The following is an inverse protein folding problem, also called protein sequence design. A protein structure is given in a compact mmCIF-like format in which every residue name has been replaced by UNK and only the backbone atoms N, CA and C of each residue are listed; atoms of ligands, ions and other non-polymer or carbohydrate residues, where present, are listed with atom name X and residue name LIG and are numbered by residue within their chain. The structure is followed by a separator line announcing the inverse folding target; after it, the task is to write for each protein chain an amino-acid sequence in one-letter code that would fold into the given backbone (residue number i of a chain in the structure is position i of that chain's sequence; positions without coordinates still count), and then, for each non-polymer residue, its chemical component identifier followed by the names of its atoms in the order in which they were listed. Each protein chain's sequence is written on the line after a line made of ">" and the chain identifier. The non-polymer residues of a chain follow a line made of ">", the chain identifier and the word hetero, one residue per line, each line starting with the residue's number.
data_IF_270210056249
#
_entry.id   IF_270210056249
#
_cell.length_a   1.000
_cell.length_b   1.000
_cell.length_c   1.000
_cell.angle_alpha   90.00
_cell.angle_beta   90.00
_cell.angle_gamma   90.00
#
_symmetry.space_group_name_H-M   'P 1'
#
loop_
_entity.id
_entity.type
_entity.pdbx_description
1 polymer ?
#
# COMPACT_ATOMS: atom_id res chain seq x y z
N UNK A 1 8.45 -33.72 0.21
CA UNK A 1 8.55 -33.21 -1.41
C UNK A 1 9.95 -32.07 -1.49
N UNK A 2 10.84 -31.76 -1.52
CA UNK A 2 11.75 -30.58 -1.72
C UNK A 2 11.41 -29.53 -2.05
N UNK A 3 11.04 -28.18 -1.47
CA UNK A 3 10.41 -27.06 -1.92
C UNK A 3 11.91 -26.48 -2.19
N UNK A 4 12.21 -26.72 -3.58
CA UNK A 4 13.42 -25.97 -3.73
C UNK A 4 13.13 -24.66 -4.56
N UNK A 5 13.00 -23.59 -3.36
CA UNK A 5 12.52 -22.43 -3.89
C UNK A 5 14.06 -21.73 -4.85
N UNK A 6 13.68 -22.09 -6.04
CA UNK A 6 14.39 -21.31 -6.88
C UNK A 6 14.68 -19.54 -6.95
N UNK A 7 15.52 -18.99 -6.36
CA UNK A 7 15.88 -17.53 -6.41
C UNK A 7 16.29 -17.31 -8.28
N UNK A 8 15.43 -16.50 -8.46
CA UNK A 8 15.46 -16.01 -10.07
C UNK A 8 16.09 -14.50 -9.97
N UNK A 9 17.61 -14.16 -9.88
CA UNK A 9 18.03 -12.62 -9.70
C UNK A 9 18.64 -12.08 -11.24
N UNK A 10 18.76 -13.26 -12.09
CA UNK A 10 18.99 -12.65 -13.89
C UNK A 10 18.14 -11.78 -14.12
N UNK A 11 18.67 -11.01 -14.72
CA UNK A 11 17.55 -10.01 -15.59
C UNK A 11 16.56 -10.31 -16.61
N UNK A 12 17.13 -11.52 -17.00
CA UNK A 12 16.04 -11.81 -18.12
C UNK A 12 15.15 -12.71 -17.65
N UNK A 13 15.36 -13.38 -16.35
CA UNK A 13 14.56 -13.80 -15.41
C UNK A 13 13.68 -13.42 -14.30
N UNK A 14 13.48 -12.12 -14.64
CA UNK A 14 12.49 -11.51 -13.18
C UNK A 14 11.47 -11.26 -13.60
N UNK A 15 10.33 -12.70 -13.67
CA UNK A 15 9.36 -12.63 -13.94
C UNK A 15 8.26 -12.33 -12.51
N UNK A 16 6.69 -11.87 -12.29
CA UNK A 16 6.42 -11.97 -11.26
C UNK A 16 6.51 -13.70 -10.60
N UNK A 17 7.31 -13.92 -9.91
CA UNK A 17 7.16 -14.89 -8.91
C UNK A 17 6.66 -14.94 -7.63
N UNK A 18 5.51 -15.57 -7.39
CA UNK A 18 5.22 -15.30 -6.09
C UNK A 18 5.08 -16.53 -5.33
N UNK A 19 5.25 -16.81 -3.62
CA UNK A 19 5.14 -17.59 -2.95
C UNK A 19 3.89 -18.59 -3.24
N UNK A 20 3.81 -19.89 -3.27
CA UNK A 20 3.07 -20.92 -3.60
C UNK A 20 1.66 -20.55 -2.54
N UNK A 21 1.67 -20.13 -1.16
CA UNK A 21 0.96 -19.74 -0.71
C UNK A 21 -0.15 -18.34 -0.75
N UNK A 22 0.52 -17.92 -1.67
CA UNK A 22 0.18 -16.47 -1.93
C UNK A 22 -1.02 -16.32 -2.29
N UNK A 23 -1.52 -17.63 -3.21
CA UNK A 23 -3.27 -17.75 -4.04
C UNK A 23 -3.89 -17.83 -2.77
N UNK A 24 -3.61 -18.20 -1.68
CA UNK A 24 -4.29 -18.83 -0.81
C UNK A 24 -4.97 -17.77 0.19
N UNK A 25 -3.96 -16.68 0.59
CA UNK A 25 -3.97 -15.58 1.41
C UNK A 25 -5.13 -14.27 0.54
N UNK A 26 -4.46 -14.36 -1.24
CA UNK A 26 -4.80 -13.21 -1.68
C UNK A 26 -6.45 -13.65 -2.68
N UNK A 27 -6.16 -14.80 -2.29
CA UNK A 27 -7.64 -15.91 -3.29
C UNK A 27 -7.30 -15.85 -4.78
N UNK A 28 -8.02 -16.82 -5.65
CA UNK A 28 -7.19 -16.94 -7.00
C UNK A 28 -7.58 -16.21 -8.28
N UNK A 29 -8.98 -14.75 -7.85
CA UNK A 29 -9.15 -14.27 -8.32
C UNK A 29 -8.14 -12.40 -8.70
N UNK A 30 -7.28 -12.42 -7.74
CA UNK A 30 -6.61 -11.33 -7.18
C UNK A 30 -5.47 -11.51 -9.16
N UNK A 31 -5.85 -10.09 -9.28
CA UNK A 31 -4.51 -9.36 -10.37
C UNK A 31 -3.19 -10.40 -10.33
N UNK A 32 -2.75 -10.66 -9.59
CA UNK A 32 -1.23 -10.97 -9.38
C UNK A 32 -1.48 -12.31 -9.96
N UNK A 33 -2.33 -13.29 -10.08
CA UNK A 33 -2.90 -14.59 -10.60
C UNK A 33 -3.66 -14.46 -11.78
N UNK A 34 -4.26 -13.85 -12.58
CA UNK A 34 -5.14 -12.95 -13.68
C UNK A 34 -4.11 -13.60 -14.86
N UNK A 35 -4.63 -14.20 -16.05
CA UNK A 35 -3.44 -14.10 -16.96
C UNK A 35 -4.48 -13.67 -18.42
N UNK A 36 -4.04 -13.20 -19.16
CA UNK A 36 -4.89 -13.10 -20.73
C UNK A 36 -6.20 -11.68 -20.95
N UNK A 37 -7.14 -12.35 -21.09
CA UNK A 37 -8.35 -11.26 -21.49
C UNK A 37 -8.48 -10.60 -20.02
N UNK A 38 -8.81 -11.70 -19.11
CA UNK A 38 -9.29 -11.66 -17.67
C UNK A 38 -8.58 -10.21 -16.94
N UNK A 39 -6.99 -10.79 -17.14
CA UNK A 39 -5.63 -9.31 -16.68
C UNK A 39 -5.62 -8.65 -17.43
N UNK A 40 -6.01 -8.52 -18.74
CA UNK A 40 -5.84 -7.08 -19.36
C UNK A 40 -7.22 -6.06 -18.98
N UNK A 41 -8.62 -6.74 -19.00
CA UNK A 41 -9.61 -6.08 -18.37
C UNK A 41 -9.30 -5.59 -17.09
N UNK A 42 -9.27 -5.97 -16.01
CA UNK A 42 -8.91 -5.75 -14.62
C UNK A 42 -8.25 -4.70 -14.42
N UNK A 43 -6.32 -4.89 -15.04
CA UNK A 43 -5.60 -3.72 -15.12
C UNK A 43 -6.02 -2.48 -16.16
N UNK A 44 -6.53 -2.88 -16.50
CA UNK A 44 -7.28 -1.76 -17.49
C UNK A 44 -8.23 -0.38 -16.74
N UNK A 45 -9.22 -1.53 -15.76
CA UNK A 45 -10.39 -0.30 -14.29
C UNK A 45 -9.54 -0.19 -13.75
N UNK A 46 -8.15 -0.52 -13.10
CA UNK A 46 -7.17 -0.07 -11.95
C UNK A 46 -6.60 0.75 -12.57
N UNK A 47 -6.31 1.15 -13.73
CA UNK A 47 -5.00 1.84 -14.29
C UNK A 47 -5.80 3.31 -14.43
N UNK A 48 -7.00 3.32 -14.44
CA UNK A 48 -8.14 4.33 -14.62
C UNK A 48 -8.11 5.39 -13.27
N UNK A 49 -8.28 4.42 -12.32
CA UNK A 49 -7.82 4.77 -10.98
C UNK A 49 -6.44 5.76 -11.02
N UNK A 50 -5.42 5.58 -11.28
CA UNK A 50 -4.15 6.11 -11.43
C UNK A 50 -3.53 7.37 -12.15
N UNK A 51 -5.13 7.54 -13.15
CA UNK A 51 -4.82 9.07 -13.96
C UNK A 51 -4.53 10.24 -13.09
N UNK A 52 -3.94 11.25 -14.13
CA UNK A 52 -3.36 12.30 -13.54
C UNK A 52 -4.72 12.98 -12.43
N UNK A 53 -5.67 12.73 -13.09
CA UNK A 53 -6.95 13.73 -12.96
C UNK A 53 -7.19 13.46 -12.15
N UNK A 54 -7.71 11.85 -11.45
CA UNK A 54 -8.05 11.14 -10.40
C UNK A 54 -7.40 11.61 -9.12
N UNK A 55 -5.56 10.89 -9.51
CA UNK A 55 -4.24 11.66 -8.26
C UNK A 55 -4.60 13.02 -7.74
N UNK A 56 -4.69 13.78 -8.84
CA UNK A 56 -4.79 15.12 -8.23
C UNK A 56 -6.37 15.13 -7.20
N UNK A 57 -7.28 14.85 -7.36
CA UNK A 57 -8.23 14.85 -6.36
C UNK A 57 -7.79 14.16 -5.13
N UNK A 58 -7.18 13.25 -5.24
CA UNK A 58 -6.66 12.46 -4.17
C UNK A 58 -5.70 12.77 -3.38
N UNK A 59 -4.72 13.69 -4.29
CA UNK A 59 -3.75 14.30 -2.89
C UNK A 59 -4.25 15.24 -2.10
N UNK A 60 -5.49 16.54 -2.92
CA UNK A 60 -5.90 17.05 -1.91
C UNK A 60 -6.94 16.49 -0.67
N UNK A 61 -7.39 15.16 -0.33
CA UNK A 61 -7.74 14.48 0.37
C UNK A 61 -7.02 13.38 1.40
N UNK A 62 -5.55 13.43 0.55
CA UNK A 62 -4.70 12.82 1.39
C UNK A 62 -3.84 13.63 2.49
N UNK A 63 -3.70 14.91 1.97
CA UNK A 63 -2.95 16.12 2.29
C UNK A 63 -3.78 16.26 3.77
N UNK A 64 -5.63 16.73 3.44
CA UNK A 64 -6.14 17.37 4.93
C UNK A 64 -6.02 16.30 5.93
N UNK A 65 -6.17 14.69 5.55
CA UNK A 65 -6.27 13.93 6.19
C UNK A 65 -4.71 13.05 6.62
N UNK A 66 -3.82 13.44 6.12
CA UNK A 66 -2.25 13.57 6.93
C UNK A 66 -2.03 14.69 7.62
N UNK A 67 -2.43 15.95 7.31
CA UNK A 67 -2.43 16.73 8.55
C UNK A 67 -3.03 16.80 9.86
N UNK A 68 -4.39 16.30 9.63
CA UNK A 68 -5.36 15.85 10.89
C UNK A 68 -4.77 14.94 11.47
N UNK A 69 -4.06 13.74 10.95
CA UNK A 69 -3.47 12.39 11.89
C UNK A 69 -2.38 12.77 12.37
N UNK A 70 -1.67 13.76 11.85
CA UNK A 70 -0.21 14.85 12.02
C UNK A 70 -0.53 14.97 13.53
N UNK A 71 -1.48 15.99 13.77
CA UNK A 71 -2.20 16.83 14.88
C UNK A 71 -2.47 16.10 15.82
N UNK A 72 -2.95 14.87 15.60
CA UNK A 72 -3.71 13.68 16.89
C UNK A 72 -2.00 13.08 17.12
N UNK A 73 -1.56 12.70 16.14
CA UNK A 73 0.04 12.07 16.74
C UNK A 73 0.54 13.28 18.26
N UNK A 74 1.12 14.45 17.02
CA UNK A 74 1.56 15.36 18.54
C UNK A 74 0.68 15.53 19.55
N UNK A 75 -0.60 15.22 19.56
CA UNK A 75 -1.12 15.73 20.50
C UNK A 75 -0.94 14.28 21.90
N UNK A 76 -1.05 13.25 21.13
CA UNK A 76 -0.99 11.99 21.99
C UNK A 76 0.35 11.72 22.68
N UNK A 77 1.70 12.63 22.08
CA UNK A 77 2.78 12.80 22.98
C UNK A 77 3.03 13.84 23.50
N UNK A 78 1.77 14.34 24.13
CA UNK A 78 1.73 14.96 25.30
C UNK A 78 1.57 16.92 24.97
N UNK A 79 1.82 16.85 23.72
CA UNK A 79 2.16 18.20 23.01
C UNK A 79 2.70 19.23 23.48
N UNK A 80 4.14 18.87 24.71
CA UNK A 80 4.46 19.43 24.93
C UNK A 80 5.81 19.55 24.07
N UNK A 81 6.83 20.37 24.09
CA UNK A 81 8.15 20.47 23.44
C UNK A 81 9.00 20.33 24.23
N UNK A 82 8.89 19.64 25.39
CA UNK A 82 9.62 18.79 26.66
C UNK A 82 10.71 17.49 25.77
N UNK A 83 9.33 16.93 25.01
CA UNK A 83 9.45 15.38 24.71
C UNK A 83 10.00 15.28 23.27
N UNK A 84 10.63 16.48 22.67
CA UNK A 84 11.54 16.84 21.62
C UNK A 84 13.15 16.34 21.85
N UNK A 85 13.04 14.70 22.12
CA UNK A 85 14.01 13.77 21.86
C UNK A 85 14.15 12.29 22.56
N UNK A 86 12.91 11.96 22.96
CA UNK A 86 12.82 10.83 23.79
C UNK A 86 12.30 10.36 22.10
N UNK A 87 12.63 8.43 21.91
CA UNK A 87 12.78 7.59 21.03
C UNK A 87 10.93 7.23 20.80
N UNK A 88 10.25 7.67 19.99
CA UNK A 88 8.91 6.59 20.15
C UNK A 88 8.82 5.99 18.53
N UNK A 89 8.05 4.72 18.65
CA UNK A 89 8.02 3.65 17.84
C UNK A 89 6.64 4.54 16.89
N UNK A 90 7.03 4.71 15.73
CA UNK A 90 6.57 5.45 13.85
C UNK A 90 5.65 4.91 13.63
N UNK A 91 5.69 3.19 13.58
CA UNK A 91 5.48 2.28 12.97
C UNK A 91 3.66 2.45 12.80
N UNK A 92 3.42 1.72 13.61
CA UNK A 92 1.74 2.00 13.93
C UNK A 92 1.20 3.48 13.60
N UNK A 93 1.75 4.70 13.05
CA UNK A 93 1.24 6.01 13.47
C UNK A 93 1.48 5.48 11.93
N UNK A 94 2.36 5.26 11.19
CA UNK A 94 2.65 5.51 9.59
C UNK A 94 1.69 4.68 9.47
N UNK A 95 1.46 3.43 9.80
CA UNK A 95 0.13 2.37 9.22
C UNK A 95 -1.08 2.76 9.42
N UNK A 96 -1.46 3.43 10.56
CA UNK A 96 -2.70 3.97 10.48
C UNK A 96 -3.12 5.14 9.22
N UNK A 97 -1.65 6.64 9.48
CA UNK A 97 -2.06 7.22 8.53
C UNK A 97 -2.57 6.94 7.06
N UNK A 98 -1.65 5.17 6.54
CA UNK A 98 -1.72 5.25 5.28
C UNK A 98 -2.53 4.62 5.03
N UNK A 99 -3.56 3.60 5.97
CA UNK A 99 -4.65 2.76 5.99
C UNK A 99 -5.94 4.22 5.77
N UNK A 100 -5.92 4.81 6.68
CA UNK A 100 -6.90 5.67 6.65
C UNK A 100 -6.93 6.85 5.05
N UNK A 101 -5.69 7.12 4.70
CA UNK A 101 -5.81 8.18 3.68
C UNK A 101 -5.91 6.96 2.13
N UNK A 102 -6.16 5.49 2.33
CA UNK A 102 -6.36 4.64 1.11
C UNK A 102 -7.75 4.10 1.31
N UNK A 103 -8.41 4.04 2.57
CA UNK A 103 -9.76 4.05 2.77
C UNK A 103 -10.64 5.03 2.40
N UNK A 104 -10.28 6.13 2.45
CA UNK A 104 -10.71 7.51 1.80
C UNK A 104 -10.92 8.18 0.25
N UNK A 105 -9.36 7.32 -0.10
CA UNK A 105 -9.14 8.00 -1.44
C UNK A 105 -10.10 6.73 -2.25
N UNK A 106 -10.28 5.99 -2.13
CA UNK A 106 -10.84 4.68 -2.80
C UNK A 106 -12.35 4.90 -2.34
N UNK A 107 -13.12 5.28 -1.27
CA UNK A 107 -14.68 5.31 -0.91
C UNK A 107 -15.54 6.05 -1.94
#
# INVERSE_FOLDING_TARGET
>A
MPCCWRSTTDQDTLLLALHPSAKDVLGPRNIAFLTGPDHKALRKSFLALFTRRALSVYVVKQDALICEHLQQWVAAQGGSVQTFGAACEIRPWVQRMNAMTSQEVFA
#
